data_IF_930672693556
#
_entry.id   IF_930672693556
#
_cell.length_a   1.000
_cell.length_b   1.000
_cell.length_c   1.000
_cell.angle_alpha   90.00
_cell.angle_beta   90.00
_cell.angle_gamma   90.00
#
_symmetry.space_group_name_H-M   'P 1'
#
loop_
_entity.id
_entity.type
_entity.pdbx_description
1 polymer ?
#
# COMPACT_ATOMS: atom_id res chain seq x y z
N UNK A 1 27.96 -13.36 17.28
CA UNK A 1 27.00 -12.72 17.24
C UNK A 1 26.67 -11.49 16.03
N UNK A 2 27.82 -10.31 16.52
CA UNK A 2 27.60 -9.09 15.81
C UNK A 2 27.43 -9.23 14.59
N UNK A 3 28.30 -10.46 13.82
CA UNK A 3 28.96 -10.56 12.46
C UNK A 3 27.41 -10.99 11.50
N UNK A 4 26.45 -12.35 12.32
CA UNK A 4 25.64 -12.74 11.79
C UNK A 4 24.42 -11.82 11.28
N UNK A 5 24.44 -10.55 12.56
CA UNK A 5 23.07 -9.53 12.64
C UNK A 5 23.47 -9.01 11.47
N UNK A 6 24.52 -8.41 11.03
CA UNK A 6 24.68 -7.64 9.56
C UNK A 6 24.50 -8.52 8.23
N UNK A 7 24.25 -9.65 8.06
CA UNK A 7 24.14 -10.49 7.09
C UNK A 7 22.68 -11.02 6.64
N UNK A 8 21.90 -11.07 8.30
CA UNK A 8 20.81 -11.16 7.65
C UNK A 8 20.05 -9.46 7.29
N UNK A 9 20.44 -8.38 8.36
CA UNK A 9 20.26 -6.96 7.58
C UNK A 9 20.15 -6.58 6.42
N UNK A 10 21.66 -6.96 5.83
CA UNK A 10 21.82 -6.83 4.48
C UNK A 10 21.16 -7.59 3.18
N UNK A 11 20.59 -8.87 4.04
CA UNK A 11 19.91 -9.89 3.31
C UNK A 11 18.65 -9.33 2.83
N UNK A 12 17.77 -9.54 4.05
CA UNK A 12 16.21 -8.63 4.14
C UNK A 12 16.58 -7.15 3.47
N UNK A 13 17.40 -6.24 3.37
CA UNK A 13 17.80 -5.30 2.69
C UNK A 13 17.27 -4.82 1.28
N UNK A 14 18.15 -5.99 0.45
CA UNK A 14 18.69 -6.58 -0.86
C UNK A 14 17.13 -6.71 -1.36
N UNK A 15 16.54 -8.28 -0.60
CA UNK A 15 15.54 -8.87 -0.86
C UNK A 15 14.21 -7.62 -0.84
N UNK A 16 13.93 -6.91 0.17
CA UNK A 16 12.91 -5.98 -0.02
C UNK A 16 13.03 -4.75 -1.20
N UNK A 17 14.84 -4.29 -1.27
CA UNK A 17 14.70 -3.61 -2.29
C UNK A 17 14.39 -3.92 -3.45
N UNK A 18 14.59 -5.52 -4.07
CA UNK A 18 14.39 -6.20 -5.07
C UNK A 18 13.23 -6.01 -5.55
N UNK A 19 12.12 -6.51 -4.30
CA UNK A 19 10.81 -6.74 -4.55
C UNK A 19 10.02 -5.52 -5.14
N UNK A 20 10.58 -4.27 -5.04
CA UNK A 20 10.17 -3.15 -5.33
C UNK A 20 10.53 -2.67 -6.50
N UNK A 21 12.10 -3.05 -6.76
CA UNK A 21 12.54 -2.69 -8.15
C UNK A 21 12.80 -3.49 -9.06
N UNK A 22 12.26 -4.32 -9.50
CA UNK A 22 11.77 -5.25 -10.13
C UNK A 22 11.14 -4.57 -11.66
N UNK A 23 11.48 -4.74 -12.94
CA UNK A 23 10.54 -4.15 -13.99
C UNK A 23 10.02 -5.28 -14.67
N UNK A 24 9.96 -6.23 -14.63
CA UNK A 24 9.30 -7.87 -14.99
C UNK A 24 7.44 -8.08 -14.38
N UNK A 25 6.56 -7.46 -15.73
CA UNK A 25 5.38 -8.03 -15.29
C UNK A 25 5.25 -8.58 -16.61
N UNK A 26 4.61 -10.03 -16.40
CA UNK A 26 4.17 -10.69 -17.74
C UNK A 26 3.29 -11.43 -17.03
N UNK A 27 2.18 -11.62 -18.17
CA UNK A 27 0.97 -12.06 -17.87
C UNK A 27 0.89 -14.10 -17.64
N UNK A 28 0.56 -14.55 -17.49
CA UNK A 28 -0.88 -14.44 -16.33
C UNK A 28 -0.28 -13.85 -15.12
N UNK A 29 0.45 -13.96 -14.43
CA UNK A 29 0.36 -13.34 -12.95
C UNK A 29 1.95 -12.41 -13.09
N UNK A 30 1.32 -11.24 -13.81
CA UNK A 30 2.25 -9.75 -13.58
C UNK A 30 2.96 -9.75 -12.73
N UNK A 31 2.78 -10.39 -11.22
CA UNK A 31 3.19 -9.74 -10.10
C UNK A 31 4.96 -10.60 -9.56
N UNK A 32 4.42 -11.69 -9.98
CA UNK A 32 5.19 -13.07 -9.80
C UNK A 32 6.60 -12.66 -9.41
N UNK A 33 7.24 -12.27 -9.87
CA UNK A 33 8.91 -12.14 -9.33
C UNK A 33 8.83 -11.41 -8.22
N UNK A 34 7.70 -10.03 -8.11
CA UNK A 34 7.51 -9.80 -6.83
C UNK A 34 7.40 -9.95 -5.72
N UNK A 35 6.35 -10.70 -6.23
CA UNK A 35 6.10 -11.45 -4.81
C UNK A 35 7.28 -12.96 -4.67
N UNK A 36 7.56 -13.28 -5.61
CA UNK A 36 8.75 -14.08 -5.04
C UNK A 36 9.74 -13.59 -4.05
N UNK A 37 9.99 -12.51 -4.83
CA UNK A 37 11.16 -11.74 -3.60
C UNK A 37 10.56 -11.42 -2.40
N UNK A 38 9.45 -10.81 -2.42
CA UNK A 38 8.84 -10.89 -1.10
C UNK A 38 8.59 -11.88 -0.22
N UNK A 39 7.99 -13.24 -0.69
CA UNK A 39 8.19 -14.27 -0.19
C UNK A 39 9.48 -14.61 0.24
N UNK A 40 10.62 -14.47 0.01
CA UNK A 40 12.13 -14.61 0.02
C UNK A 40 12.68 -13.89 1.15
N UNK A 41 11.71 -12.65 1.41
CA UNK A 41 12.08 -11.68 2.91
C UNK A 41 10.84 -12.11 3.65
N UNK A 42 10.22 -12.59 3.36
CA UNK A 42 9.20 -13.35 4.26
C UNK A 42 9.70 -13.98 5.16
N UNK A 43 10.52 -15.18 4.17
CA UNK A 43 11.07 -16.52 4.36
C UNK A 43 12.32 -16.14 5.66
N UNK A 44 13.08 -15.27 5.06
CA UNK A 44 14.20 -14.74 6.03
C UNK A 44 13.76 -14.69 7.53
N UNK A 45 12.51 -13.35 7.32
CA UNK A 45 11.93 -12.97 8.65
C UNK A 45 11.69 -14.20 9.75
N UNK A 46 11.32 -15.40 9.11
CA UNK A 46 10.46 -15.81 9.80
C UNK A 46 11.56 -17.01 10.13
N UNK A 47 13.06 -17.70 9.59
CA UNK A 47 14.23 -18.22 10.01
C UNK A 47 15.11 -17.55 10.73
N UNK A 48 15.25 -15.85 10.59
CA UNK A 48 15.28 -15.28 11.77
C UNK A 48 15.04 -15.31 13.24
N UNK A 49 13.37 -15.51 12.95
CA UNK A 49 12.85 -15.57 14.47
C UNK A 49 12.96 -16.85 15.05
N UNK A 50 12.46 -17.94 14.44
CA UNK A 50 12.88 -18.82 14.83
C UNK A 50 14.34 -19.23 15.23
N UNK A 51 15.41 -18.69 14.74
CA UNK A 51 16.78 -18.65 15.19
C UNK A 51 16.92 -18.19 16.87
N UNK A 52 15.97 -16.90 16.79
CA UNK A 52 16.34 -15.97 17.99
C UNK A 52 15.39 -16.03 19.11
N UNK A 53 14.24 -16.67 18.98
CA UNK A 53 13.08 -17.11 20.13
C UNK A 53 13.36 -18.62 19.85
N UNK A 54 12.76 -19.37 21.09
CA UNK A 54 12.39 -20.67 21.79
C UNK A 54 10.78 -20.88 21.31
N UNK A 55 10.06 -19.46 21.48
CA UNK A 55 8.78 -19.54 21.46
C UNK A 55 8.47 -18.28 20.50
N UNK A 56 6.95 -19.13 19.88
CA UNK A 56 6.24 -17.71 18.91
C UNK A 56 5.53 -17.37 19.97
N UNK A 57 5.42 -15.27 19.82
CA UNK A 57 4.59 -15.04 20.31
C UNK A 57 3.29 -14.54 19.27
N UNK A 58 1.95 -15.46 19.69
CA UNK A 58 0.85 -14.89 18.95
C UNK A 58 -0.17 -14.54 20.21
N UNK A 59 -0.56 -13.54 19.26
CA UNK A 59 -1.99 -12.48 19.64
C UNK A 59 -3.22 -13.35 19.33
N UNK A 60 -4.47 -13.45 20.33
CA UNK A 60 -5.57 -13.84 20.32
C UNK A 60 -6.25 -13.13 19.19
N UNK A 61 -6.10 -12.15 19.20
CA UNK A 61 -6.70 -11.06 17.99
C UNK A 61 -6.41 -11.88 16.30
N UNK A 62 -5.22 -12.60 16.01
CA UNK A 62 -4.52 -12.79 15.12
C UNK A 62 -5.68 -13.71 14.13
N UNK A 63 -6.03 -14.90 15.82
CA UNK A 63 -7.01 -16.26 15.32
C UNK A 63 -8.31 -15.79 14.19
N UNK A 64 -8.48 -14.62 14.62
CA UNK A 64 -9.79 -13.38 13.77
C UNK A 64 -9.48 -13.85 12.34
N UNK A 65 -8.13 -13.27 11.79
CA UNK A 65 -7.23 -13.30 10.34
C UNK A 65 -7.52 -14.82 10.18
N UNK A 66 -6.65 -15.43 10.98
CA UNK A 66 -6.94 -17.14 10.08
C UNK A 66 -8.32 -17.67 10.13
N UNK A 67 -9.44 -16.85 10.52
CA UNK A 67 -10.88 -17.28 10.53
C UNK A 67 -11.16 -16.65 9.34
N UNK A 68 -10.80 -15.95 9.14
CA UNK A 68 -10.96 -15.20 7.70
C UNK A 68 -10.86 -16.03 6.49
N UNK A 69 -9.49 -16.53 6.59
CA UNK A 69 -9.22 -17.47 5.55
C UNK A 69 -9.61 -18.93 5.02
N UNK A 70 -10.07 -19.07 6.35
CA UNK A 70 -11.24 -20.03 5.74
C UNK A 70 -12.49 -19.74 4.83
N UNK A 71 -12.72 -18.65 4.81
CA UNK A 71 -14.06 -17.71 4.44
C UNK A 71 -14.20 -18.22 2.71
N UNK A 72 -13.00 -18.44 1.39
CA UNK A 72 -13.00 -18.72 0.17
C UNK A 72 -13.35 -20.15 -0.06
N UNK A 73 -12.68 -20.54 1.18
CA UNK A 73 -12.68 -22.28 1.05
C UNK A 73 -13.95 -22.79 1.41
N UNK A 74 -14.68 -22.36 2.32
CA UNK A 74 -16.24 -22.28 2.34
C UNK A 74 -16.73 -21.94 1.60
N UNK A 75 -16.79 -21.12 1.22
CA UNK A 75 -17.52 -19.99 -0.01
C UNK A 75 -17.52 -21.10 -1.57
N UNK A 76 -16.15 -21.78 -1.84
CA UNK A 76 -16.27 -22.83 -2.64
C UNK A 76 -16.73 -24.33 -2.83
N UNK A 77 -16.78 -24.54 -1.13
CA UNK A 77 -17.66 -26.19 -0.80
C UNK A 77 -18.88 -25.08 -1.02
N UNK A 78 -19.68 -24.15 -0.64
CA UNK A 78 -21.13 -23.98 -1.16
C UNK A 78 -21.13 -23.41 -2.62
N UNK A 79 -20.18 -23.60 -3.27
CA UNK A 79 -20.71 -23.13 -4.64
C UNK A 79 -20.90 -21.65 -4.95
N UNK A 80 -20.26 -20.96 -4.25
CA UNK A 80 -20.13 -19.47 -4.50
C UNK A 80 -18.67 -19.20 -5.23
N UNK A 81 -18.08 -19.51 -5.18
CA UNK A 81 -16.39 -19.59 -5.59
C UNK A 81 -16.30 -20.97 -7.04
N UNK A 82 -16.54 -20.89 -8.14
CA UNK A 82 -16.22 -22.21 -9.16
C UNK A 82 -14.93 -22.38 -8.85
N UNK A 83 -13.96 -22.31 -8.94
CA UNK A 83 -12.52 -22.83 -8.93
C UNK A 83 -12.10 -22.65 -7.85
N UNK A 84 -11.45 -23.83 -7.23
CA UNK A 84 -10.90 -24.20 -5.85
C UNK A 84 -9.98 -23.59 -6.00
N UNK A 85 -9.06 -23.26 -7.28
CA UNK A 85 -7.50 -22.39 -7.08
C UNK A 85 -7.88 -20.87 -6.54
N UNK A 86 -9.01 -20.44 -6.86
CA UNK A 86 -9.22 -19.18 -6.73
C UNK A 86 -9.65 -18.87 -5.17
N UNK A 87 -10.29 -19.52 -4.72
CA UNK A 87 -10.53 -19.78 -3.26
C UNK A 87 -9.11 -19.95 -2.85
N UNK A 88 -8.02 -21.29 -2.94
CA UNK A 88 -7.33 -21.28 -2.44
C UNK A 88 -6.09 -19.94 -2.25
N UNK A 89 -5.75 -19.54 -3.77
CA UNK A 89 -5.10 -18.23 -3.51
C UNK A 89 -5.60 -17.41 -2.89
N UNK A 90 -6.87 -16.90 -2.35
CA UNK A 90 -7.11 -16.03 -1.26
C UNK A 90 -7.49 -16.45 -0.19
N UNK A 91 -7.32 -17.68 0.50
CA UNK A 91 -7.11 -18.41 1.40
C UNK A 91 -5.55 -18.20 1.93
N UNK A 92 -4.67 -18.48 1.11
CA UNK A 92 -2.95 -18.38 1.53
C UNK A 92 -2.78 -16.55 1.32
N UNK A 93 -3.58 -15.74 0.77
CA UNK A 93 -3.16 -14.67 0.81
C UNK A 93 -3.46 -14.43 2.53
N UNK A 94 -4.90 -14.63 2.59
CA UNK A 94 -5.60 -13.81 4.08
C UNK A 94 -4.59 -14.61 5.23
N UNK A 95 -4.41 -16.02 5.12
CA UNK A 95 -3.57 -16.68 5.86
C UNK A 95 -2.08 -16.13 6.19
N UNK A 96 -1.14 -15.71 4.76
CA UNK A 96 0.01 -15.03 5.16
C UNK A 96 0.18 -13.67 5.66
N UNK A 97 -1.27 -12.88 5.47
CA UNK A 97 -1.38 -11.89 6.17
C UNK A 97 -1.42 -11.96 8.40
N UNK A 98 -1.80 -12.88 8.24
CA UNK A 98 -1.70 -13.63 9.79
C UNK A 98 -0.30 -13.66 9.95
N UNK A 99 0.37 -14.67 9.37
CA UNK A 99 1.63 -14.69 9.52
C UNK A 99 2.39 -13.44 9.54
N UNK A 100 2.17 -12.94 8.40
CA UNK A 100 3.22 -11.21 8.74
C UNK A 100 2.78 -10.38 10.00
N UNK A 101 1.89 -10.51 10.40
CA UNK A 101 1.83 -9.82 11.28
C UNK A 101 1.84 -10.57 12.40
N UNK A 102 2.56 -12.01 12.84
CA UNK A 102 3.24 -12.96 14.04
C UNK A 102 4.49 -12.29 13.58
N UNK A 103 4.93 -12.58 12.16
CA UNK A 103 6.20 -11.78 12.25
C UNK A 103 6.47 -10.24 13.25
N UNK A 104 6.00 -9.50 12.88
CA UNK A 104 5.88 -7.97 12.89
C UNK A 104 5.49 -8.12 14.98
N UNK A 105 5.08 -8.98 15.02
CA UNK A 105 5.01 -8.78 17.36
C UNK A 105 6.20 -9.47 17.41
N UNK A 106 6.79 -10.49 16.59
CA UNK A 106 7.91 -11.09 17.21
C UNK A 106 9.43 -10.27 17.05
N UNK A 107 9.24 -9.67 15.97
CA UNK A 107 10.10 -8.53 15.84
C UNK A 107 10.31 -7.50 17.02
N UNK A 108 9.32 -6.83 17.29
CA UNK A 108 8.27 -6.14 18.29
C UNK A 108 9.04 -6.57 19.70
N UNK A 109 9.32 -7.33 19.89
CA UNK A 109 9.95 -8.54 20.90
C UNK A 109 10.78 -8.32 20.83
N UNK A 110 11.84 -8.54 20.13
CA UNK A 110 13.34 -8.80 20.10
C UNK A 110 13.66 -7.22 19.79
N UNK A 111 13.18 -6.62 19.60
CA UNK A 111 13.95 -5.05 18.76
C UNK A 111 12.97 -4.03 18.99
N UNK A 112 13.65 -2.83 19.60
CA UNK A 112 12.66 -1.36 19.75
C UNK A 112 12.16 -1.22 18.33
N UNK A 113 10.94 -0.77 18.00
CA UNK A 113 9.96 -0.08 17.14
C UNK A 113 11.00 1.33 16.94
N UNK A 114 11.60 2.06 17.03
CA UNK A 114 12.75 3.08 16.56
C UNK A 114 13.78 1.64 15.33
N UNK A 115 14.47 0.75 16.07
CA UNK A 115 15.39 0.17 15.07
C UNK A 115 14.38 -0.31 13.92
N UNK A 116 13.40 -1.53 13.84
CA UNK A 116 12.63 -1.45 12.92
C UNK A 116 12.12 -0.30 12.08
N UNK A 117 11.62 0.53 12.28
CA UNK A 117 11.25 1.79 11.46
C UNK A 117 12.71 2.29 10.82
N UNK A 118 13.90 2.50 11.50
CA UNK A 118 15.00 2.91 10.98
C UNK A 118 15.00 2.12 9.89
N UNK A 119 15.33 0.72 9.96
CA UNK A 119 15.46 -0.46 8.77
C UNK A 119 14.58 -0.08 7.68
N UNK A 120 12.85 -0.18 7.85
CA UNK A 120 12.23 0.11 6.96
C UNK A 120 12.61 1.73 6.00
N UNK A 121 12.66 2.79 7.07
CA UNK A 121 12.88 3.86 6.35
C UNK A 121 14.25 3.94 5.59
N UNK A 122 15.55 2.55 5.90
CA UNK A 122 16.56 3.00 4.40
C UNK A 122 16.09 2.28 3.69
N UNK A 123 15.07 1.16 3.24
CA UNK A 123 14.44 0.32 2.60
C UNK A 123 13.64 1.57 1.67
N UNK A 124 12.52 1.97 2.51
CA UNK A 124 11.86 2.97 1.80
C UNK A 124 12.60 4.22 0.79
N UNK A 125 13.66 4.78 1.60
CA UNK A 125 14.24 5.58 1.04
C UNK A 125 14.78 5.52 0.12
N UNK A 126 15.97 4.05 -0.04
CA UNK A 126 16.70 3.90 -0.83
C UNK A 126 15.57 3.38 -2.14
N UNK A 127 15.17 2.41 -2.36
CA UNK A 127 14.08 2.17 -3.27
C UNK A 127 12.85 3.27 -3.45
N UNK A 128 12.19 4.61 -2.91
CA UNK A 128 12.30 6.06 -3.17
C UNK A 128 12.96 6.60 -4.05
N UNK A 129 14.58 6.74 -4.00
CA UNK A 129 15.48 7.19 -4.45
C UNK A 129 15.41 7.18 -5.82
N UNK A 130 15.71 5.77 -6.51
CA UNK A 130 15.90 4.93 -7.30
C UNK A 130 14.69 4.99 -8.45
N UNK A 131 13.41 4.70 -7.51
CA UNK A 131 12.24 5.21 -8.14
C UNK A 131 12.16 6.33 -9.05
N UNK A 132 12.51 7.54 -7.70
CA UNK A 132 12.31 9.01 -8.18
C UNK A 132 13.32 9.27 -9.70
N UNK A 133 14.52 8.63 -9.84
CA UNK A 133 15.27 8.85 -10.79
C UNK A 133 14.78 8.05 -12.17
N UNK A 134 14.08 6.68 -11.77
CA UNK A 134 12.94 6.59 -12.90
C UNK A 134 12.22 6.87 -13.42
N UNK A 135 11.26 7.69 -12.08
CA UNK A 135 10.17 8.85 -12.81
C UNK A 135 10.53 9.88 -13.51
N UNK A 136 11.65 10.48 -13.54
CA UNK A 136 12.50 11.38 -14.31
C UNK A 136 12.33 10.83 -15.72
N UNK A 137 13.32 9.91 -15.41
CA UNK A 137 13.76 9.42 -16.59
C UNK A 137 12.56 9.49 -17.81
N UNK A 138 11.57 8.87 -17.12
CA UNK A 138 9.86 8.57 -18.06
C UNK A 138 9.15 9.55 -17.93
N UNK A 139 9.68 10.56 -17.35
CA UNK A 139 9.01 11.97 -17.41
C UNK A 139 9.46 12.82 -18.53
N UNK A 140 10.75 12.61 -18.36
CA UNK A 140 12.01 13.50 -19.58
C UNK A 140 11.99 12.91 -21.13
N UNK A 141 11.75 11.95 -20.83
CA UNK A 141 11.11 10.52 -22.05
C UNK A 141 12.68 10.20 -22.49
N UNK A 142 13.49 10.35 -21.87
CA UNK A 142 15.50 9.59 -21.90
C UNK A 142 15.69 8.12 -21.98
N UNK A 143 15.59 7.89 -23.08
CA UNK A 143 15.63 6.97 -23.14
C UNK A 143 14.74 5.56 -22.59
N UNK A 144 14.33 4.33 -23.64
CA UNK A 144 14.22 3.21 -23.16
C UNK A 144 15.24 2.76 -22.43
N UNK A 145 14.93 2.49 -20.62
CA UNK A 145 15.77 1.93 -19.70
C UNK A 145 16.15 0.74 -19.40
N UNK A 146 15.72 -0.18 -21.06
CA UNK A 146 15.85 -1.09 -21.18
C UNK A 146 15.91 -2.72 -20.14
N UNK A 147 16.27 -3.40 -19.99
CA UNK A 147 15.62 -4.52 -18.91
C UNK A 147 15.63 -3.97 -17.54
N UNK A 148 15.89 -2.77 -17.59
CA UNK A 148 16.35 -2.12 -16.11
C UNK A 148 15.13 -1.14 -15.44
N UNK A 149 14.03 -1.06 -16.35
CA UNK A 149 12.55 -0.57 -16.10
C UNK A 149 11.76 -0.19 -17.21
N UNK A 150 10.76 -0.38 -16.90
CA UNK A 150 9.30 -0.37 -17.29
C UNK A 150 9.06 0.86 -18.59
N UNK A 151 8.28 0.79 -19.85
CA UNK A 151 8.37 1.48 -20.81
C UNK A 151 7.04 2.19 -20.50
N UNK A 152 6.26 3.36 -20.46
CA UNK A 152 5.50 3.96 -20.54
C UNK A 152 4.78 4.25 -21.87
N UNK A 153 3.41 4.30 -22.07
CA UNK A 153 3.06 4.56 -23.37
C UNK A 153 3.54 6.28 -23.42
N UNK A 154 3.55 6.59 -24.24
CA UNK A 154 3.46 8.25 -24.65
C UNK A 154 2.42 8.81 -24.07
N UNK A 155 2.33 9.85 -23.64
CA UNK A 155 1.74 10.37 -22.68
C UNK A 155 1.07 9.64 -21.66
N UNK A 156 2.08 8.80 -21.17
CA UNK A 156 1.73 8.20 -19.99
C UNK A 156 1.85 8.89 -18.53
N UNK A 157 1.43 8.41 -17.59
CA UNK A 157 1.83 9.41 -16.57
C UNK A 157 3.10 7.91 -15.99
N UNK A 158 4.34 8.98 -15.44
CA UNK A 158 5.77 7.97 -14.84
C UNK A 158 4.71 6.79 -13.84
N UNK A 159 5.38 5.83 -13.88
CA UNK A 159 5.15 5.05 -12.52
C UNK A 159 6.31 4.16 -12.05
N UNK A 160 7.44 4.33 -11.95
CA UNK A 160 9.10 3.63 -12.23
C UNK A 160 8.69 2.32 -12.74
N UNK A 161 9.12 1.23 -11.79
CA UNK A 161 8.41 -0.28 -11.94
C UNK A 161 7.81 -0.52 -11.10
N UNK A 162 6.23 0.03 -11.23
CA UNK A 162 5.07 -0.40 -10.37
C UNK A 162 4.07 -0.79 -11.22
N UNK A 163 4.31 -0.73 -12.31
CA UNK A 163 3.16 -1.10 -13.41
C UNK A 163 2.01 -0.07 -13.26
N UNK A 164 1.63 0.50 -12.00
CA UNK A 164 0.99 1.93 -11.81
C UNK A 164 1.10 2.82 -11.15
N UNK A 165 0.66 4.06 -11.61
CA UNK A 165 0.97 5.48 -10.98
C UNK A 165 0.99 5.72 -9.61
N UNK A 166 -0.90 4.71 -9.21
CA UNK A 166 -1.13 4.59 -8.14
C UNK A 166 -0.31 4.12 -7.05
N UNK A 167 0.50 2.81 -6.97
CA UNK A 167 1.54 2.23 -6.70
C UNK A 167 2.61 2.73 -6.36
N UNK A 168 3.02 3.48 -7.49
CA UNK A 168 4.42 4.70 -7.30
C UNK A 168 3.95 5.51 -6.42
N UNK A 169 2.77 6.17 -6.25
CA UNK A 169 2.47 7.36 -5.41
C UNK A 169 2.64 6.59 -4.56
N UNK A 170 1.81 5.45 -3.60
CA UNK A 170 1.66 4.82 -2.53
C UNK A 170 3.16 4.35 -1.79
N UNK A 171 3.74 4.17 -2.62
CA UNK A 171 5.54 3.68 -1.99
C UNK A 171 6.36 5.55 -2.06
N UNK A 172 5.91 6.53 -3.15
CA UNK A 172 6.76 7.44 -2.38
C UNK A 172 6.00 8.16 -1.67
N UNK A 173 5.01 7.92 -0.91
CA UNK A 173 4.34 8.58 0.04
C UNK A 173 4.52 7.87 1.15
N UNK A 174 5.10 6.78 1.63
CA UNK A 174 6.39 5.62 2.53
C UNK A 174 7.66 6.34 2.50
N UNK A 175 8.03 6.97 1.47
CA UNK A 175 9.45 7.13 1.37
C UNK A 175 9.48 8.33 1.94
N UNK A 176 8.33 9.41 1.93
CA UNK A 176 8.33 10.60 2.10
C UNK A 176 8.18 10.84 3.97
N UNK A 177 7.39 9.47 4.76
CA UNK A 177 7.08 9.46 5.81
C UNK A 177 8.24 9.00 6.40
N UNK A 178 9.34 8.08 5.79
CA UNK A 178 10.21 7.73 5.79
C UNK A 178 11.24 8.61 6.67
N UNK A 179 11.48 9.88 5.48
CA UNK A 179 12.29 11.22 5.28
C UNK A 179 12.13 11.98 6.43
N UNK A 180 11.05 11.77 6.88
CA UNK A 180 10.61 12.32 7.96
C UNK A 180 10.60 11.88 9.48
N UNK A 181 10.56 10.50 9.61
CA UNK A 181 10.72 9.78 10.75
C UNK A 181 12.58 9.75 10.81
N UNK A 182 13.41 10.19 10.25
CA UNK A 182 14.71 10.15 10.09
C UNK A 182 15.37 11.33 10.14
N UNK A 183 14.03 12.35 9.50
CA UNK A 183 14.58 13.71 10.35
C UNK A 183 14.23 13.70 11.74
N UNK A 184 12.94 13.57 12.17
CA UNK A 184 12.47 13.47 13.62
C UNK A 184 13.51 12.70 14.31
N UNK A 185 13.84 11.65 14.05
CA UNK A 185 15.18 11.32 14.85
C UNK A 185 16.17 11.86 14.71
N UNK A 186 17.00 12.71 14.31
CA UNK A 186 18.13 13.65 13.80
C UNK A 186 19.25 12.88 13.32
N UNK A 187 18.88 11.78 12.61
CA UNK A 187 19.44 10.75 11.66
C UNK A 187 20.16 11.41 10.16
N UNK A 188 19.29 12.57 9.73
CA UNK A 188 19.99 13.10 8.30
C UNK A 188 19.63 14.24 9.09
N UNK A 189 20.53 15.36 8.32
CA UNK A 189 20.30 16.51 8.06
C UNK A 189 19.28 17.30 7.75
N UNK A 190 19.26 18.81 8.13
CA UNK A 190 17.98 19.52 7.96
C UNK A 190 18.05 19.68 6.44
N UNK A 191 19.13 20.02 5.70
CA UNK A 191 19.17 20.48 4.36
C UNK A 191 18.91 19.03 3.38
N UNK A 192 19.61 17.75 4.27
CA UNK A 192 19.40 16.72 3.27
C UNK A 192 17.43 16.39 3.42
N UNK A 193 17.13 16.50 4.71
CA UNK A 193 15.74 16.02 4.65
C UNK A 193 14.89 17.20 3.87
N UNK A 194 14.61 17.97 3.72
CA UNK A 194 14.75 19.15 2.77
C UNK A 194 14.79 18.70 0.73
N UNK A 195 16.02 18.52 0.73
CA UNK A 195 16.56 17.52 -0.50
C UNK A 195 15.54 16.45 -0.94
N UNK A 196 15.37 15.41 0.08
CA UNK A 196 14.75 14.13 0.00
C UNK A 196 13.50 14.73 -0.41
N UNK A 197 12.53 15.42 0.67
CA UNK A 197 10.94 16.04 0.35
C UNK A 197 10.77 16.45 -0.43
N UNK A 198 11.66 17.24 -1.33
CA UNK A 198 11.34 18.22 -1.99
C UNK A 198 11.56 16.94 -3.94
N UNK A 199 12.21 16.25 -3.67
CA UNK A 199 12.56 15.52 -4.99
C UNK A 199 11.31 14.58 -5.08
N UNK A 200 10.78 13.48 -3.64
CA UNK A 200 10.09 12.87 -3.24
C UNK A 200 9.22 13.41 -3.77
N UNK A 201 8.03 14.46 -3.16
CA UNK A 201 7.01 15.30 -3.36
C UNK A 201 6.89 15.78 -4.47
N UNK A 202 7.57 16.10 -5.21
CA UNK A 202 7.84 16.58 -6.87
C UNK A 202 7.72 15.38 -7.72
N UNK A 203 8.34 14.14 -7.72
CA UNK A 203 8.14 12.37 -8.69
C UNK A 203 6.49 12.38 -7.92
N UNK A 204 6.19 12.61 -7.16
CA UNK A 204 5.04 12.06 -6.25
C UNK A 204 3.96 13.07 -6.95
N UNK A 205 3.88 14.05 -7.51
CA UNK A 205 3.15 14.91 -8.08
C UNK A 205 3.79 14.65 -9.57
N UNK A 206 3.91 14.46 -10.18
CA UNK A 206 4.58 13.51 -11.41
C UNK A 206 3.45 12.56 -11.67
N UNK A 207 3.11 11.81 -10.66
CA UNK A 207 2.43 10.08 -10.52
C UNK A 207 0.97 11.01 -10.75
N UNK A 208 0.42 11.88 -10.63
CA UNK A 208 -1.05 12.63 -10.61
C UNK A 208 -2.15 11.64 -10.37
N UNK A 209 -1.36 11.17 -9.29
CA UNK A 209 -2.28 9.66 -8.03
C UNK A 209 -3.61 10.92 -7.03
N UNK A 210 -4.43 10.47 -7.42
CA UNK A 210 -5.54 11.27 -6.61
C UNK A 210 -5.51 10.96 -4.76
N UNK A 211 -5.04 9.93 -5.13
CA UNK A 211 -5.31 9.34 -3.31
C UNK A 211 -4.27 10.16 -2.34
N UNK A 212 -3.32 10.62 -3.26
CA UNK A 212 -1.89 11.28 -2.75
C UNK A 212 -3.03 12.40 -1.90
N UNK A 213 -3.93 13.08 -2.63
CA UNK A 213 -4.59 14.34 -1.89
C UNK A 213 -5.23 14.31 -0.75
N UNK A 214 -5.79 13.10 -0.83
CA UNK A 214 -6.89 12.56 0.22
C UNK A 214 -5.76 11.88 1.47
N UNK A 215 -4.97 11.00 0.92
CA UNK A 215 -3.67 11.06 2.30
C UNK A 215 -3.14 12.29 2.91
N UNK A 216 -2.60 13.23 1.92
CA UNK A 216 -2.05 14.70 2.53
C UNK A 216 -3.26 14.68 3.60
N UNK A 217 -4.36 15.06 2.85
CA UNK A 217 -5.58 15.87 4.23
C UNK A 217 -5.69 15.13 5.50
N UNK A 218 -6.26 13.93 5.32
CA UNK A 218 -6.03 12.86 6.29
C UNK A 218 -4.90 12.76 7.47
N UNK A 219 -3.67 13.09 6.89
CA UNK A 219 -2.36 12.88 7.31
C UNK A 219 -2.33 14.01 7.99
N UNK A 220 -2.59 15.74 7.38
CA UNK A 220 -2.47 16.57 8.07
C UNK A 220 -3.28 16.79 9.25
N UNK A 221 -4.39 16.35 9.09
CA UNK A 221 -5.69 16.73 10.50
C UNK A 221 -5.39 15.45 11.55
N UNK A 222 -4.71 14.17 11.06
CA UNK A 222 -4.13 13.67 12.03
C UNK A 222 -3.14 13.80 13.01
N UNK A 223 -2.09 14.44 12.56
CA UNK A 223 -0.81 14.79 12.89
C UNK A 223 -1.25 16.09 13.27
N UNK A 224 -2.31 17.37 13.54
CA UNK A 224 -2.39 18.38 14.11
C UNK A 224 -3.10 17.95 15.57
N UNK A 225 -3.70 16.73 15.41
CA UNK A 225 -5.11 16.18 16.89
C UNK A 225 -3.68 15.61 17.38
N UNK A 226 -2.41 14.39 16.99
CA UNK A 226 -1.54 13.88 17.21
C UNK A 226 -0.57 14.39 17.78
N UNK A 227 0.14 15.34 17.16
CA UNK A 227 1.55 16.09 17.20
C UNK A 227 1.91 16.67 18.78
N UNK A 228 0.79 16.69 19.84
CA UNK A 228 0.94 17.01 20.85
C UNK A 228 1.10 15.99 21.99
N UNK A 229 0.89 14.66 21.39
CA UNK A 229 0.96 13.65 22.16
C UNK A 229 2.63 13.42 22.11
N UNK A 230 3.47 13.75 21.55
CA UNK A 230 4.44 13.56 21.68
C UNK A 230 5.90 14.10 21.17
N UNK A 231 6.79 14.59 21.59
CA UNK A 231 8.19 15.49 21.48
C UNK A 231 8.34 14.95 19.79
N UNK A 232 7.92 16.27 18.86
CA UNK A 232 8.38 16.31 17.68
C UNK A 232 9.11 17.57 17.61
N UNK A 233 10.28 17.05 16.74
CA UNK A 233 11.92 17.96 15.86
C UNK A 233 10.95 18.96 15.11
N UNK A 234 9.77 18.83 14.27
CA UNK A 234 9.22 19.83 13.90
C UNK A 234 8.15 20.15 14.74
N UNK A 235 7.98 21.58 14.65
CA UNK A 235 6.83 22.52 15.12
C UNK A 235 5.36 21.91 14.18
N UNK A 236 4.79 21.92 15.23
CA UNK A 236 2.80 21.93 15.05
C UNK A 236 2.30 21.94 13.72
N UNK A 237 3.05 23.35 13.04
CA UNK A 237 2.36 23.72 11.84
C UNK A 237 4.02 23.44 10.74
N UNK A 238 4.84 23.36 10.59
CA UNK A 238 5.87 22.81 9.82
C UNK A 238 5.19 21.74 9.37
N UNK A 239 4.44 20.83 9.59
CA UNK A 239 4.36 19.89 8.27
C UNK A 239 3.89 20.08 7.28
N UNK A 240 2.80 21.52 7.03
CA UNK A 240 2.38 22.17 6.23
C UNK A 240 3.18 22.24 5.12
N UNK A 241 4.47 22.66 5.03
CA UNK A 241 5.13 23.15 4.29
C UNK A 241 5.48 21.74 3.05
N UNK A 242 5.18 20.44 3.78
CA UNK A 242 5.24 19.27 3.05
C UNK A 242 4.18 19.63 1.66
N UNK A 243 2.80 19.58 2.82
CA UNK A 243 1.57 20.35 1.72
C UNK A 243 2.13 21.39 0.31
N UNK A 244 2.72 22.13 1.03
CA UNK A 244 2.58 23.28 0.07
C UNK A 244 4.09 23.05 -0.73
N UNK A 245 4.57 22.59 -0.58
CA UNK A 245 5.84 21.63 -1.62
C UNK A 245 5.02 20.89 -2.72
N UNK A 246 4.38 20.00 -2.12
CA UNK A 246 3.50 18.97 -2.89
C UNK A 246 2.20 19.76 -4.16
N UNK A 247 1.91 20.77 -3.43
CA UNK A 247 0.61 21.80 -4.15
C UNK A 247 1.82 22.45 -4.96
N UNK A 248 2.54 23.40 -5.07
CA UNK A 248 3.28 23.84 -5.64
C UNK A 248 4.43 22.62 -7.32
N UNK A 249 4.72 21.42 -6.14
CA UNK A 249 5.21 21.05 -7.40
C UNK A 249 3.81 20.53 -8.65
N UNK A 250 2.34 19.76 -8.01
CA UNK A 250 1.60 19.50 -8.73
C UNK A 250 1.19 20.64 -9.51
N UNK A 251 1.29 22.20 -9.17
CA UNK A 251 1.12 23.38 -9.88
C UNK A 251 1.99 23.57 -11.20
N UNK A 252 3.36 23.34 -10.49
CA UNK A 252 4.66 23.60 -11.74
C UNK A 252 5.17 22.44 -12.75
N UNK A 253 4.73 21.33 -12.43
CA UNK A 253 4.83 19.44 -13.40
C UNK A 253 4.22 19.85 -14.80
N UNK A 254 3.24 20.59 -15.03
CA UNK A 254 2.70 20.92 -16.21
C UNK A 254 3.10 22.18 -17.07
N UNK A 255 3.34 22.87 -16.35
CA UNK A 255 4.11 23.70 -17.01
C UNK A 255 5.93 23.86 -17.58
N UNK A 256 6.43 22.86 -16.41
CA UNK A 256 7.47 22.40 -16.55
C UNK A 256 7.23 21.64 -17.93
N UNK A 257 6.43 20.64 -17.92
CA UNK A 257 6.08 19.58 -19.00
C UNK A 257 5.98 20.38 -20.71
N UNK A 258 5.34 21.19 -20.58
CA UNK A 258 5.01 22.46 -21.41
C UNK A 258 6.33 22.91 -21.91
N UNK A 259 6.94 23.33 -21.20
CA UNK A 259 8.59 23.80 -21.86
C UNK A 259 9.21 23.39 -21.98
N UNK A 260 9.25 22.02 -21.84
CA UNK A 260 10.56 20.92 -22.77
C UNK A 260 9.64 19.98 -23.70
N UNK A 261 8.61 20.68 -24.20
CA UNK A 261 7.93 19.78 -25.41
C UNK A 261 7.77 18.45 -25.02
N UNK A 262 6.86 18.45 -23.78
CA UNK A 262 6.77 17.08 -23.40
C UNK A 262 5.04 16.95 -22.80
N UNK A 263 4.93 16.01 -23.28
CA UNK A 263 3.44 15.72 -23.58
C UNK A 263 2.86 15.01 -22.29
N UNK A 264 2.90 15.56 -21.03
CA UNK A 264 2.53 14.63 -20.07
C UNK A 264 0.97 15.71 -20.14
N UNK A 265 0.10 14.57 -20.47
CA UNK A 265 -1.47 15.41 -19.99
C UNK A 265 -2.30 14.15 -20.43
N UNK A 266 -2.90 13.17 -19.67
CA UNK A 266 -4.32 12.81 -20.24
C UNK A 266 -4.81 14.25 -19.68
N UNK A 267 -6.09 15.19 -20.51
CA UNK A 267 -6.59 16.13 -20.24
C UNK A 267 -7.47 16.43 -19.20
N UNK A 268 -7.99 17.55 -18.12
CA UNK A 268 -8.62 17.41 -17.17
C UNK A 268 -10.16 16.96 -17.07
N UNK A 269 -10.19 17.11 -18.48
CA UNK A 269 -11.79 16.25 -18.98
C UNK A 269 -11.85 14.97 -19.26
N UNK A 270 -10.53 14.13 -19.38
CA UNK A 270 -10.53 12.86 -19.45
C UNK A 270 -10.35 12.36 -18.16
N UNK A 271 -9.96 12.63 -17.32
CA UNK A 271 -9.84 12.63 -15.88
C UNK A 271 -11.41 12.76 -15.19
N UNK A 272 -12.09 13.60 -15.60
CA UNK A 272 -13.47 13.94 -14.87
C UNK A 272 -14.26 12.84 -15.71
N UNK A 273 -14.38 12.12 -16.70
CA UNK A 273 -15.02 11.19 -17.06
C UNK A 273 -14.63 9.90 -16.34
N UNK A 274 -13.35 9.90 -16.43
CA UNK A 274 -13.07 8.26 -15.71
C UNK A 274 -13.38 8.37 -14.25
N UNK A 275 -13.66 9.60 -13.71
CA UNK A 275 -14.31 9.47 -12.19
C UNK A 275 -16.29 9.08 -12.22
N UNK A 276 -16.64 9.48 -13.12
CA UNK A 276 -18.22 9.06 -13.64
C UNK A 276 -18.02 8.06 -13.65
N UNK A 277 -17.44 7.24 -14.88
CA UNK A 277 -17.74 5.35 -14.56
C UNK A 277 -17.37 4.76 -13.73
N UNK A 278 -16.77 5.25 -12.30
CA UNK A 278 -16.57 4.55 -11.01
C UNK A 278 -18.14 4.71 -10.25
N UNK A 279 -18.52 6.03 -10.22
CA UNK A 279 -19.88 6.17 -9.47
C UNK A 279 -20.91 5.24 -10.34
N UNK A 280 -20.91 4.93 -11.57
CA UNK A 280 -21.66 4.10 -12.29
C UNK A 280 -21.71 2.98 -11.83
N UNK A 281 -20.39 2.69 -11.64
CA UNK A 281 -19.73 0.75 -11.58
C UNK A 281 -20.47 0.62 -10.25
N UNK A 282 -20.01 1.72 -8.87
CA UNK A 282 -20.24 1.12 -7.67
C UNK A 282 -22.11 1.53 -7.28
N UNK A 283 -22.76 2.23 -8.33
CA UNK A 283 -23.90 2.11 -8.37
C UNK A 283 -24.36 0.97 -8.30
N UNK A 284 -24.09 0.03 -9.73
CA UNK A 284 -24.37 -1.44 -10.57
C UNK A 284 -23.57 -2.42 -9.02
N UNK A 285 -22.60 -2.45 -8.40
CA UNK A 285 -21.98 -2.94 -7.61
C UNK A 285 -23.26 -2.78 -6.02
N UNK A 286 -23.43 -1.66 -5.50
CA UNK A 286 -24.29 -1.57 -4.95
C UNK A 286 -25.47 -2.13 -4.64
N UNK A 287 -26.22 -2.45 -6.65
CA UNK A 287 -27.44 -2.93 -6.47
C UNK A 287 -26.92 -4.80 -6.68
N UNK A 288 -26.08 -5.35 -6.85
CA UNK A 288 -25.59 -6.26 -6.74
C UNK A 288 -25.86 -6.99 -5.39
N UNK A 289 -25.15 -5.88 -4.60
CA UNK A 289 -25.19 -6.54 -3.30
C UNK A 289 -26.40 -6.60 -2.55
N UNK A 290 -27.45 -5.83 -2.76
CA UNK A 290 -28.95 -5.89 -2.28
C UNK A 290 -29.80 -7.17 -2.95
N UNK A 291 -28.94 -7.62 -4.20
CA UNK A 291 -29.39 -9.12 -4.63
C UNK A 291 -28.74 -10.02 -3.90
N UNK A 292 -27.69 -10.29 -3.20
CA UNK A 292 -27.17 -11.41 -2.56
C UNK A 292 -26.47 -10.76 -0.98
N UNK A 293 -27.42 -10.16 -0.30
CA UNK A 293 -26.97 -9.27 1.15
C UNK A 293 -26.59 -10.28 1.89
N UNK A 294 -26.83 -11.34 2.20
CA UNK A 294 -26.41 -12.75 3.28
C UNK A 294 -25.44 -13.17 3.10
N UNK A 295 -24.77 -13.53 1.65
CA UNK A 295 -23.44 -14.89 1.74
C UNK A 295 -22.67 -13.91 0.54
N UNK A 296 -23.48 -13.08 -0.37
CA UNK A 296 -22.36 -12.29 -1.39
C UNK A 296 -22.44 -13.14 -2.28
N UNK A 297 -21.29 -12.69 -2.99
CA UNK A 297 -20.73 -13.50 -4.74
C UNK A 297 -19.42 -14.58 -4.31
N UNK A 298 -18.84 -14.31 -3.13
CA UNK A 298 -17.97 -14.79 -3.17
C UNK A 298 -16.54 -14.17 -3.30
N UNK A 299 -15.13 -14.69 -2.38
CA UNK A 299 -14.07 -14.10 -2.55
C UNK A 299 -13.53 -13.62 -3.97
N UNK A 300 -13.24 -12.72 -4.12
CA UNK A 300 -12.78 -11.76 -5.66
C UNK A 300 -13.83 -12.15 -7.10
N UNK A 301 -14.96 -12.44 -6.49
CA UNK A 301 -16.27 -12.57 -7.75
C UNK A 301 -16.55 -10.99 -8.10
N UNK A 302 -16.59 -9.97 -7.98
CA UNK A 302 -16.39 -8.81 -8.31
C UNK A 302 -17.07 -9.14 -9.68
N UNK A 303 -16.59 -9.69 -10.43
CA UNK A 303 -16.87 -9.85 -11.97
C UNK A 303 -18.26 -11.08 -11.89
N UNK A 304 -18.37 -11.17 -11.44
CA UNK A 304 -19.42 -12.25 -11.03
C UNK A 304 -20.78 -11.21 -10.64
N UNK A 305 -20.25 -10.66 -9.71
CA UNK A 305 -21.60 -10.10 -9.15
C UNK A 305 -22.03 -8.74 -10.14
N UNK A 306 -20.85 -7.90 -11.24
CA UNK A 306 -21.58 -7.51 -12.15
C UNK A 306 -22.32 -8.44 -13.23
N UNK A 307 -22.09 -9.56 -13.25
CA UNK A 307 -22.29 -10.42 -14.94
C UNK A 307 -24.20 -10.33 -14.13
N UNK A 308 -24.59 -10.70 -12.99
CA UNK A 308 -25.68 -11.33 -12.26
C UNK A 308 -26.73 -9.68 -12.18
N UNK A 309 -26.34 -8.82 -12.27
CA UNK A 309 -27.07 -7.88 -12.58
C UNK A 309 -26.93 -6.96 -13.71
N UNK A 310 -26.38 -7.70 -14.81
CA UNK A 310 -26.00 -6.93 -16.28
C UNK A 310 -27.26 -6.71 -16.74
N UNK A 311 -28.52 -7.50 -17.12
CA UNK A 311 -29.80 -6.93 -17.40
C UNK A 311 -30.26 -5.35 -17.20
N UNK A 312 -30.21 -5.87 -15.58
CA UNK A 312 -30.77 -4.53 -14.86
C UNK A 312 -29.97 -3.14 -14.77
N UNK A 313 -28.48 -3.23 -14.73
CA UNK A 313 -28.02 -2.45 -15.30
C UNK A 313 -26.85 -2.59 -16.20
N UNK A 314 -26.74 -2.51 -17.62
CA UNK A 314 -25.91 -2.35 -18.62
C UNK A 314 -24.45 -1.65 -18.52
N UNK A 315 -24.21 -1.82 -16.99
CA UNK A 315 -23.22 -0.84 -17.29
C UNK A 315 -21.44 -1.36 -17.32
N UNK A 316 -20.66 -1.65 -18.75
CA UNK A 316 -19.37 -1.59 -18.74
C UNK A 316 -18.50 -0.73 -18.75
N UNK A 317 -17.20 -1.16 -18.62
CA UNK A 317 -16.40 -2.18 -18.66
C UNK A 317 -15.97 -3.00 -17.84
N UNK A 318 -16.41 -4.83 -17.62
CA UNK A 318 -15.97 -5.74 -16.66
C UNK A 318 -14.66 -5.29 -15.66
N UNK A 319 -14.62 -5.47 -14.52
CA UNK A 319 -13.93 -5.38 -13.32
C UNK A 319 -13.74 -6.15 -13.00
N UNK A 320 -12.70 -7.04 -12.12
CA UNK A 320 -12.46 -8.12 -11.24
C UNK A 320 -12.28 -7.39 -9.67
N UNK A 321 -12.42 -6.11 -9.68
CA UNK A 321 -12.60 -4.96 -8.29
C UNK A 321 -13.70 -3.79 -8.65
N UNK A 322 -13.71 -3.09 -7.05
CA UNK A 322 -14.75 -2.60 -7.36
C UNK A 322 -14.15 -1.22 -6.78
N UNK A 323 -12.31 -1.14 -7.16
CA UNK A 323 -11.56 -0.27 -6.52
C UNK A 323 -11.71 0.58 -4.93
N UNK A 324 -12.87 -0.08 -4.11
CA UNK A 324 -12.99 0.13 -2.65
C UNK A 324 -13.00 -1.14 -2.19
N UNK A 325 -12.17 -1.22 -1.25
CA UNK A 325 -11.98 -2.63 -0.38
C UNK A 325 -12.91 -3.14 0.69
N UNK A 326 -13.98 -1.55 0.86
CA UNK A 326 -14.89 -1.50 1.53
C UNK A 326 -16.22 -2.32 0.98
N UNK A 327 -16.42 -1.81 -0.22
CA UNK A 327 -17.22 -2.67 -1.39
C UNK A 327 -16.79 -4.06 -1.84
N UNK A 328 -15.53 -4.40 -1.91
CA UNK A 328 -15.08 -5.57 -2.21
C UNK A 328 -15.47 -6.57 -0.91
N UNK A 329 -15.45 -6.24 0.25
CA UNK A 329 -15.64 -6.87 0.61
C UNK A 329 -16.96 -7.23 1.39
N UNK A 330 -17.87 -6.53 0.59
CA UNK A 330 -19.67 -6.48 1.24
C UNK A 330 -19.41 -7.19 -0.12
N UNK A 331 -19.06 -6.98 -1.00
CA UNK A 331 -19.69 -8.00 -2.17
C UNK A 331 -19.14 -9.51 -2.30
N UNK A 332 -17.90 -9.53 -1.98
CA UNK A 332 -17.71 -11.07 -1.53
C UNK A 332 -18.30 -11.82 -0.32
N UNK A 333 -18.46 -11.10 0.59
CA UNK A 333 -18.98 -11.63 2.34
C UNK A 333 -20.10 -11.31 2.51
N UNK A 334 -21.23 -10.37 1.73
CA UNK A 334 -22.51 -10.36 1.58
C UNK A 334 -22.25 -9.15 2.76
N UNK A 335 -23.37 -8.20 3.41
CA UNK A 335 -23.49 -7.44 4.51
C UNK A 335 -22.86 -7.71 5.78
N UNK A 336 -23.14 -9.11 6.35
CA UNK A 336 -23.12 -9.32 8.07
C UNK A 336 -21.50 -9.66 7.82
N UNK A 337 -21.25 -10.24 7.24
CA UNK A 337 -19.73 -11.24 7.59
C UNK A 337 -18.74 -9.58 6.87
N UNK A 338 -19.16 -8.57 5.77
CA UNK A 338 -18.89 -7.66 5.48
C UNK A 338 -18.32 -6.58 6.62
N UNK A 339 -19.66 -6.29 7.18
CA UNK A 339 -19.98 -5.33 8.09
C UNK A 339 -18.57 -5.89 9.16
N UNK A 340 -18.62 -7.14 9.58
CA UNK A 340 -18.15 -7.50 10.74
C UNK A 340 -15.88 -7.55 10.44
N UNK A 341 -16.04 -7.39 9.16
CA UNK A 341 -14.56 -7.88 8.55
C UNK A 341 -14.08 -6.25 8.75
N UNK A 342 -14.78 -5.48 8.34
CA UNK A 342 -14.58 -3.70 7.89
C UNK A 342 -14.55 -3.86 9.63
N UNK A 343 -15.72 -3.70 10.46
CA UNK A 343 -15.71 -3.58 11.71
C UNK A 343 -14.43 -4.12 12.85
N UNK A 344 -13.90 -4.88 12.54
CA UNK A 344 -12.58 -5.64 13.50
C UNK A 344 -11.35 -4.99 12.95
N UNK A 345 -11.06 -4.68 12.09
CA UNK A 345 -10.59 -3.18 11.69
C UNK A 345 -10.40 -2.10 11.73
N UNK A 346 -11.30 -1.62 11.78
CA UNK A 346 -11.96 0.00 11.94
C UNK A 346 -11.54 -0.35 13.24
N UNK A 347 -12.13 -0.66 14.24
CA UNK A 347 -11.99 -0.80 15.91
C UNK A 347 -10.71 -0.82 16.20
N UNK A 348 -10.09 -1.90 16.07
CA UNK A 348 -8.42 -2.14 15.89
C UNK A 348 -7.38 -1.07 16.00
N UNK A 349 -7.23 -0.32 14.47
CA UNK A 349 -7.17 1.12 13.93
C UNK A 349 -7.46 1.64 15.23
N UNK A 350 -8.52 2.09 15.50
CA UNK A 350 -8.91 3.15 16.07
C UNK A 350 -8.39 3.09 17.24
N UNK A 351 -8.41 1.64 18.54
CA UNK A 351 -7.57 1.26 19.45
C UNK A 351 -5.97 1.84 19.45
N UNK A 352 -5.81 1.32 18.56
CA UNK A 352 -4.13 1.82 18.04
C UNK A 352 -3.81 2.89 17.82
N UNK A 353 -4.72 4.37 17.36
CA UNK A 353 -4.23 5.56 17.09
C UNK A 353 -4.80 6.15 18.62
N UNK A 354 -5.47 5.61 19.30
CA UNK A 354 -5.89 5.99 20.47
C UNK A 354 -4.52 6.18 21.57
N UNK A 355 -3.53 5.20 21.33
CA UNK A 355 -2.31 4.22 22.27
C UNK A 355 -1.31 5.55 21.57
N UNK A 356 -1.65 6.30 20.12
CA UNK A 356 -0.64 6.83 19.89
C UNK A 356 0.11 8.02 20.68
N UNK A 357 1.30 7.54 21.37
CA UNK A 357 2.54 8.22 22.49
C UNK A 357 3.50 8.59 21.91
N UNK A 358 3.74 7.93 20.51
CA UNK A 358 5.64 8.23 20.21
C UNK A 358 5.25 8.67 18.49
N UNK A 359 6.47 9.21 18.32
CA UNK A 359 6.37 9.61 17.09
C UNK A 359 6.77 8.38 16.33
N UNK A 360 7.73 6.87 16.85
CA UNK A 360 7.24 5.83 16.28
C UNK A 360 6.16 5.15 15.63
N UNK A 361 5.16 5.34 16.47
CA UNK A 361 3.85 3.99 16.50
C UNK A 361 3.28 5.07 16.21
N UNK A 362 3.37 7.21 15.89
CA UNK A 362 2.28 7.71 14.85
C UNK A 362 2.89 7.15 12.89
N UNK A 363 4.24 7.07 12.32
CA UNK A 363 4.60 7.00 11.77
C UNK A 363 4.50 5.13 11.06
N UNK A 364 4.75 4.77 12.46
CA UNK A 364 4.11 3.03 11.56
C UNK A 364 2.79 3.10 11.37
N UNK A 365 1.85 3.56 11.80
CA UNK A 365 0.06 3.99 11.79
C UNK A 365 0.07 4.46 10.63
N UNK A 366 0.75 5.87 9.78
CA UNK A 366 0.94 6.37 8.66
C UNK A 366 0.95 5.60 7.67
N UNK A 367 2.33 5.20 7.95
CA UNK A 367 2.70 4.27 6.47
C UNK A 367 1.44 2.89 6.25
N UNK A 368 0.92 2.49 7.45
CA UNK A 368 -0.58 2.01 7.25
C UNK A 368 -1.44 2.63 6.70
N UNK A 369 -1.94 4.01 7.05
CA UNK A 369 -2.64 4.74 6.50
C UNK A 369 -2.92 4.87 5.06
N UNK A 370 -1.37 4.66 4.29
CA UNK A 370 -0.97 5.05 3.22
C UNK A 370 -1.69 3.85 2.60
N UNK A 371 -1.67 2.52 2.80
CA UNK A 371 -2.55 1.61 1.92
C UNK A 371 -3.81 1.35 2.29
N UNK A 372 -4.82 1.67 3.47
CA UNK A 372 -5.78 1.90 3.43
C UNK A 372 -6.65 3.08 2.78
N UNK A 373 -6.13 3.95 2.61
CA UNK A 373 -6.42 5.23 1.75
C UNK A 373 -6.54 5.00 0.28
N UNK A 374 -4.95 4.16 -0.06
CA UNK A 374 -5.11 3.25 -1.38
C UNK A 374 -6.13 2.22 -1.87
N UNK A 375 -6.47 1.66 -0.59
CA UNK A 375 -7.70 0.87 -1.46
C UNK A 375 -8.51 1.04 -0.87
N UNK A 376 -9.17 2.30 -0.42
CA UNK A 376 -10.27 2.85 -0.82
C UNK A 376 -10.55 3.19 -2.50
N UNK A 377 -9.45 3.30 -3.21
CA UNK A 377 -9.76 3.85 -4.70
C UNK A 377 -8.99 3.46 -5.51
N UNK A 378 -7.99 2.11 -5.15
CA UNK A 378 -7.35 1.37 -6.00
C UNK A 378 -7.65 -0.65 -4.93
N UNK A 379 -6.68 -1.45 -5.56
CA UNK A 379 -6.54 -2.44 -4.93
C UNK A 379 -5.05 -3.08 -4.47
N UNK A 380 -4.14 -2.36 -3.60
CA UNK A 380 -2.83 -2.46 -3.76
C UNK A 380 -2.70 -3.70 -2.76
N UNK A 381 -3.50 -4.25 -1.86
CA UNK A 381 -3.83 -5.25 -1.03
C UNK A 381 -3.50 -6.50 -2.22
N UNK A 382 -4.06 -6.61 -3.57
CA UNK A 382 -3.81 -7.76 -4.29
C UNK A 382 -2.17 -8.09 -4.68
N UNK A 383 -1.30 -7.01 -4.55
CA UNK A 383 0.18 -7.24 -4.63
C UNK A 383 1.06 -7.64 -3.25
N UNK A 384 1.69 -8.85 -3.12
CA UNK A 384 2.04 -9.15 -1.98
C UNK A 384 3.02 -8.33 -1.57
N UNK A 385 4.00 -7.73 -2.17
CA UNK A 385 5.04 -7.24 -1.73
C UNK A 385 4.89 -5.68 -0.90
N UNK A 386 3.06 -5.31 -1.15
CA UNK A 386 2.50 -4.32 -0.21
C UNK A 386 1.74 -5.00 0.69
N UNK A 387 0.89 -6.20 0.34
CA UNK A 387 0.51 -6.97 1.81
C UNK A 387 0.80 -7.43 2.73
N UNK A 388 2.48 -7.93 2.31
CA UNK A 388 3.08 -8.65 3.58
C UNK A 388 3.79 -7.63 3.88
N UNK A 389 4.79 -6.63 3.64
CA UNK A 389 5.26 -5.29 4.10
C UNK A 389 4.24 -4.58 5.40
N UNK A 390 2.86 -4.54 4.52
CA UNK A 390 1.62 -4.02 5.43
C UNK A 390 1.28 -4.55 7.06
N UNK A 391 1.54 -5.87 6.99
CA UNK A 391 1.17 -7.01 7.30
C UNK A 391 2.57 -6.98 8.98
N UNK A 392 3.43 -7.27 8.48
CA UNK A 392 4.76 -6.99 8.86
C UNK A 392 4.68 -5.59 10.22
N UNK A 393 4.15 -4.71 9.06
CA UNK A 393 4.67 -3.15 10.11
C UNK A 393 3.11 -3.38 11.01
N UNK A 394 1.99 -3.62 10.39
CA UNK A 394 1.12 -3.63 11.46
C UNK A 394 1.24 -4.50 13.00
N UNK A 395 1.57 -5.57 12.25
CA UNK A 395 2.41 -6.27 13.85
C UNK A 395 3.39 -6.14 14.68
N UNK A 396 4.24 -4.80 14.26
CA UNK A 396 5.18 -4.24 14.92
C UNK A 396 4.78 -3.11 15.23
N UNK A 397 3.75 -2.53 14.83
CA UNK A 397 2.70 -1.72 15.84
C UNK A 397 1.79 -1.51 16.73
N UNK A 398 1.67 -3.03 16.76
CA UNK A 398 0.68 -3.39 17.70
C UNK A 398 0.45 -4.02 19.20
N UNK A 399 2.20 -3.61 19.31
CA UNK A 399 2.68 -3.72 20.84
C UNK A 399 3.16 -2.36 21.63
#
# INVERSE_FOLDING_TARGET
>A
MKKNKVYWGTLIFSLSSIAYLLPNYYDPWRTVYHDFAMCGVFLCLWVKILLENNDILINKRIIFIFSLALIPLLQNLFGKIYFFGDALIASIYIFSFGLAVIIGLNLRRNYKLDQILKCISAICIFVGLVSSFIILQQWLLLTNGGIWTVDIPSGGRPFANFAQPNNAASFLLLSVLATLYLYEKKIIHHLTGIGLACLLLFCLALTQSRTVWIFIVCFLIWWLCKSSCFSARLGKYAIFYFAIIFVLSAITAPYLSDLIDITLVRDVVERATSGHHRILMWKQLLYAVSQEPIWGYGWNQVSVAQLSVFEDYPIGPWTEHSHNIILDLLIWNGVPIGILIIGFFALWLWKLSKLTTSIEVFIGLAMIGVLIVHGMFEYPLEYAFFFTAHGINFGCTFL
#
